data_IF_017153589838
#
_entry.id   IF_017153589838
#
_cell.length_a   1.000
_cell.length_b   1.000
_cell.length_c   1.000
_cell.angle_alpha   90.00
_cell.angle_beta   90.00
_cell.angle_gamma   90.00
#
_symmetry.space_group_name_H-M   'P 1'
#
loop_
_entity.id
_entity.type
_entity.pdbx_description
1 polymer ?
#
# COMPACT_ATOMS: atom_id res chain seq x y z
N UNK A 1 -11.56 9.16 19.64
CA UNK A 1 -10.68 8.29 18.13
C UNK A 1 -10.99 8.43 16.97
N UNK A 2 -10.82 9.35 16.15
CA UNK A 2 -11.00 9.21 15.05
C UNK A 2 -10.59 8.12 14.13
N UNK A 3 -11.43 7.39 13.74
CA UNK A 3 -11.53 5.88 13.03
C UNK A 3 -11.22 5.79 12.04
N UNK A 4 -10.01 5.14 11.26
CA UNK A 4 -10.03 4.80 9.99
C UNK A 4 -10.80 4.43 9.14
N UNK A 5 -11.14 4.68 8.28
CA UNK A 5 -12.43 3.99 6.90
C UNK A 5 -11.83 2.73 6.83
N UNK A 6 -12.62 1.99 7.32
CA UNK A 6 -13.31 0.55 6.83
C UNK A 6 -12.52 -0.12 5.37
N UNK A 7 -13.21 0.61 4.31
CA UNK A 7 -13.21 0.87 3.22
C UNK A 7 -12.04 0.95 2.76
N UNK A 8 -10.82 2.21 3.53
CA UNK A 8 -9.83 2.37 2.75
C UNK A 8 -8.70 1.15 3.50
N UNK A 9 -9.27 0.84 4.56
CA UNK A 9 -8.00 -0.32 5.59
C UNK A 9 -7.99 -1.55 4.97
N UNK A 10 -9.45 -1.89 4.43
CA UNK A 10 -9.41 -3.06 3.82
C UNK A 10 -8.51 -3.26 2.35
N UNK A 11 -9.08 -1.89 1.38
CA UNK A 11 -8.47 -1.95 -0.02
C UNK A 11 -7.51 -1.63 0.10
N UNK A 12 -6.57 -1.35 1.07
CA UNK A 12 -5.21 -1.15 1.43
C UNK A 12 -4.82 -2.36 1.44
N UNK A 13 -4.85 -3.06 2.57
CA UNK A 13 -4.35 -4.50 3.04
C UNK A 13 -4.64 -5.63 1.61
N UNK A 14 -5.89 -5.44 1.23
CA UNK A 14 -5.98 -6.33 -0.37
C UNK A 14 -5.14 -5.87 -0.94
N UNK A 15 -4.93 -5.05 -1.36
CA UNK A 15 -3.86 -4.69 -2.85
C UNK A 15 -2.20 -4.45 -2.19
N UNK A 16 -1.98 -4.86 -0.61
CA UNK A 16 -0.38 -4.68 -0.29
C UNK A 16 -0.39 -6.43 -0.15
N UNK A 17 -1.24 -7.25 0.31
CA UNK A 17 -1.26 -8.69 0.46
C UNK A 17 -0.46 -9.31 -0.76
N UNK A 18 0.15 -9.01 -1.75
CA UNK A 18 1.28 -10.01 -2.34
C UNK A 18 1.87 -9.61 -1.67
N UNK A 19 3.24 -8.93 -0.55
CA UNK A 19 3.85 -9.03 -0.01
C UNK A 19 3.62 -9.57 1.90
N UNK A 20 4.55 -10.10 2.80
CA UNK A 20 4.19 -10.42 3.79
C UNK A 20 4.09 -9.10 4.57
N UNK A 21 3.04 -9.20 5.86
CA UNK A 21 2.70 -7.48 6.35
C UNK A 21 3.99 -7.52 7.74
N UNK A 22 4.82 -6.75 7.64
CA UNK A 22 5.48 -5.78 9.16
C UNK A 22 4.94 -5.57 9.97
N UNK A 23 3.97 -4.83 9.65
CA UNK A 23 3.07 -3.73 10.57
C UNK A 23 1.54 -3.76 9.61
N UNK A 24 0.37 -3.73 10.50
CA UNK A 24 -1.24 -3.84 10.15
C UNK A 24 -1.62 -3.04 11.46
N UNK A 25 -1.84 -1.51 11.62
CA UNK A 25 -2.67 -1.19 12.76
C UNK A 25 -3.65 -0.48 11.83
N UNK A 26 -4.73 -0.97 12.35
CA UNK A 26 -6.01 -0.18 11.83
C UNK A 26 -6.09 0.60 12.84
N UNK A 27 -6.12 1.11 14.09
CA UNK A 27 -6.35 2.63 15.18
C UNK A 27 -5.48 3.47 14.46
N UNK A 28 -4.01 3.05 13.99
CA UNK A 28 -3.32 4.37 13.94
C UNK A 28 -3.51 4.34 11.64
N UNK A 29 -4.11 3.73 11.38
CA UNK A 29 -3.93 3.41 9.69
C UNK A 29 -3.09 3.14 8.76
N UNK A 30 -1.53 2.84 9.58
CA UNK A 30 -0.73 2.79 8.87
C UNK A 30 0.11 1.02 9.00
N UNK A 31 0.03 0.53 7.32
CA UNK A 31 0.66 -0.81 7.10
C UNK A 31 1.72 -0.73 6.32
N UNK A 32 2.82 -1.52 7.18
CA UNK A 32 3.95 -1.70 6.22
C UNK A 32 4.50 -2.94 5.87
N UNK A 33 4.57 -3.56 4.81
CA UNK A 33 5.23 -4.50 4.18
C UNK A 33 6.58 -4.35 5.00
N UNK A 34 6.94 -6.52 4.92
CA UNK A 34 7.69 -6.16 4.59
C UNK A 34 8.90 -6.48 3.39
N UNK A 35 10.11 -6.66 3.27
CA UNK A 35 10.38 -6.24 1.68
C UNK A 35 10.10 -8.20 1.17
N UNK A 36 9.70 -7.23 -0.16
CA UNK A 36 9.48 -8.61 -1.54
C UNK A 36 10.35 -8.39 -2.57
N UNK A 37 10.66 -9.42 -2.45
CA UNK A 37 11.15 -9.80 -4.04
C UNK A 37 10.44 -10.49 -5.11
N UNK A 38 10.03 -10.01 -6.47
CA UNK A 38 9.17 -10.96 -7.12
C UNK A 38 9.92 -12.03 -7.90
N UNK A 39 9.75 -13.07 -7.77
CA UNK A 39 10.21 -14.08 -8.41
C UNK A 39 10.58 -13.85 -9.82
N UNK A 40 9.88 -13.47 -10.56
CA UNK A 40 10.35 -13.39 -11.97
C UNK A 40 11.39 -11.93 -12.12
N UNK A 41 11.88 -10.94 -11.20
CA UNK A 41 13.14 -10.10 -10.59
C UNK A 41 13.80 -10.58 -9.90
N UNK A 42 14.07 -11.45 -9.74
CA UNK A 42 14.66 -11.93 -7.60
C UNK A 42 15.71 -10.58 -7.66
N UNK A 43 16.36 -9.63 -7.98
CA UNK A 43 17.44 -8.92 -7.83
C UNK A 43 17.05 -7.26 -8.01
N UNK A 44 15.36 -7.33 -7.52
CA UNK A 44 15.28 -6.33 -6.90
C UNK A 44 13.91 -6.45 -6.05
N UNK A 45 13.75 -5.63 -4.68
CA UNK A 45 13.17 -5.91 -3.64
C UNK A 45 12.45 -4.56 -3.37
N UNK A 46 10.98 -4.48 -3.01
CA UNK A 46 10.38 -3.48 -2.69
C UNK A 46 9.60 -3.51 -1.18
N UNK A 47 9.62 -2.94 -0.52
CA UNK A 47 8.86 -2.21 0.56
C UNK A 47 8.02 -1.40 0.43
N UNK A 48 6.76 -1.27 0.93
CA UNK A 48 5.46 -0.43 0.77
C UNK A 48 5.59 0.10 2.54
N UNK A 49 5.12 1.20 2.56
CA UNK A 49 4.31 1.72 3.85
C UNK A 49 2.83 2.42 2.86
N UNK A 50 1.85 2.31 4.03
CA UNK A 50 0.44 2.69 3.58
C UNK A 50 0.30 3.73 5.06
N UNK A 51 -0.15 4.87 4.78
CA UNK A 51 -0.68 5.68 5.94
C UNK A 51 -2.39 6.01 5.37
N UNK A 52 -3.19 5.94 6.52
CA UNK A 52 -4.50 6.51 6.15
C UNK A 52 -4.54 8.10 6.81
N UNK A 53 -4.89 9.05 6.22
CA UNK A 53 -4.65 9.88 7.14
C UNK A 53 -6.00 10.74 7.04
N UNK A 54 -7.71 10.16 6.56
CA UNK A 54 -8.72 11.12 6.65
C UNK A 54 -9.87 9.64 6.85
N UNK A 55 -11.02 9.92 6.64
CA UNK A 55 -12.17 8.84 6.77
C UNK A 55 -12.64 8.94 4.91
N UNK A 56 -12.48 10.35 4.91
CA UNK A 56 -12.92 10.19 3.15
C UNK A 56 -12.43 9.49 2.00
N UNK A 57 -13.32 8.86 1.49
CA UNK A 57 -12.23 8.19 -0.16
C UNK A 57 -12.10 9.19 -1.08
N UNK A 58 -11.38 10.48 -0.77
CA UNK A 58 -10.65 11.19 -1.52
C UNK A 58 -9.39 11.00 -1.78
N UNK A 59 -8.40 11.09 -2.52
CA UNK A 59 -6.77 11.06 -2.88
C UNK A 59 -5.99 11.45 -1.87
N UNK A 60 -6.12 12.96 -1.31
CA UNK A 60 -5.23 12.87 0.00
C UNK A 60 -5.41 12.47 1.02
N UNK A 61 -7.11 11.41 1.05
CA UNK A 61 -7.16 10.47 2.16
C UNK A 61 -5.81 9.64 2.76
N UNK A 62 -5.15 9.30 1.61
CA UNK A 62 -4.21 8.15 1.35
C UNK A 62 -2.90 8.42 1.03
N UNK A 63 -1.81 8.13 2.06
CA UNK A 63 -0.88 8.13 1.06
C UNK A 63 0.19 6.91 0.99
N UNK A 64 1.05 6.62 -0.23
CA UNK A 64 1.55 5.12 -0.56
C UNK A 64 3.34 5.61 -0.49
N UNK A 65 3.99 5.24 0.13
CA UNK A 65 5.19 5.36 0.17
C UNK A 65 5.92 4.21 -0.15
N UNK A 66 6.91 3.70 -0.97
CA UNK A 66 7.85 2.94 -1.62
C UNK A 66 9.25 2.89 -1.73
N UNK A 67 10.26 2.16 -1.00
CA UNK A 67 11.26 2.13 -0.54
C UNK A 67 11.86 0.46 -2.12
N UNK A 68 12.60 0.54 -2.67
CA UNK A 68 12.84 -0.28 -3.67
C UNK A 68 14.35 0.10 -3.23
N UNK A 69 14.90 -1.35 -3.97
CA UNK A 69 16.37 -1.67 -3.96
C UNK A 69 16.60 -2.82 -4.58
N UNK A 70 17.91 -2.60 -5.23
CA UNK A 70 18.50 -3.29 -6.21
C UNK A 70 19.35 -4.31 -5.65
N UNK A 71 19.91 -5.44 -6.32
CA UNK A 71 20.84 -6.29 -6.16
C UNK A 71 22.02 -6.24 -6.78
N UNK A 72 23.55 -5.39 -6.17
CA UNK A 72 24.39 -4.92 -6.62
C UNK A 72 25.43 -6.17 -6.43
N UNK A 73 26.05 -6.86 -7.11
CA UNK A 73 27.03 -7.82 -6.90
C UNK A 73 27.00 -8.38 -5.08
N UNK A 74 25.74 -8.85 -5.12
CA UNK A 74 25.28 -9.46 -3.45
C UNK A 74 25.37 -8.54 -2.45
N UNK A 75 25.18 -6.91 -2.76
CA UNK A 75 24.40 -5.98 -2.09
C UNK A 75 23.47 -5.37 -2.14
N UNK A 76 22.22 -4.76 -1.57
CA UNK A 76 21.12 -4.43 -1.60
C UNK A 76 21.43 -3.10 -1.60
N UNK A 77 21.04 -2.31 -2.68
CA UNK A 77 21.26 -0.75 -3.09
C UNK A 77 20.00 -0.26 -3.02
N UNK A 78 19.97 1.14 -2.19
CA UNK A 78 18.73 1.98 -2.65
C UNK A 78 18.59 2.56 -4.18
N UNK A 79 17.39 1.86 -4.70
CA UNK A 79 17.31 2.35 -6.23
C UNK A 79 15.88 3.50 -6.40
N UNK A 80 15.96 4.29 -7.15
CA UNK A 80 14.37 5.33 -7.21
C UNK A 80 13.50 4.25 -7.46
N UNK A 81 12.14 4.57 -6.85
CA UNK A 81 10.45 4.37 -7.33
C UNK A 81 10.16 5.42 -8.55
N UNK A 82 9.71 4.83 -9.56
CA UNK A 82 9.03 5.81 -10.02
C UNK A 82 7.58 6.58 -9.22
N UNK A 83 7.68 7.43 -9.56
CA UNK A 83 6.02 8.47 -8.94
C UNK A 83 4.87 7.90 -9.33
N UNK A 84 5.06 7.33 -11.07
CA UNK A 84 3.85 6.83 -11.31
C UNK A 84 3.55 5.63 -10.87
N UNK A 85 4.35 4.98 -10.44
CA UNK A 85 3.92 3.57 -9.33
C UNK A 85 3.56 3.86 -8.01
N UNK A 86 3.73 4.83 -7.62
CA UNK A 86 3.00 5.06 -6.27
C UNK A 86 1.90 5.43 -6.10
N UNK A 87 2.03 6.67 -7.22
CA UNK A 87 0.30 7.12 -7.49
C UNK A 87 -1.07 6.02 -8.22
N UNK A 88 -0.40 5.36 -8.59
CA UNK A 88 -1.02 3.91 -9.58
C UNK A 88 -1.71 3.29 -8.20
N UNK A 89 -0.93 3.09 -7.70
CA UNK A 89 -1.13 1.82 -5.95
C UNK A 89 -1.94 2.69 -5.41
N UNK A 90 -2.24 4.24 -5.09
CA UNK A 90 -3.09 5.39 -4.28
C UNK A 90 -4.12 5.09 -4.82
N UNK A 91 -4.42 5.24 -6.58
CA UNK A 91 -5.18 5.11 -7.32
C UNK A 91 -6.40 3.88 -7.18
N UNK A 92 -5.74 2.39 -7.35
CA UNK A 92 -6.01 1.15 -7.04
C UNK A 92 -6.47 0.64 -5.55
N UNK A 93 -6.19 1.34 -4.37
CA UNK A 93 -6.60 1.34 -3.23
C UNK A 93 -7.96 2.27 -3.28
N UNK A 94 -7.97 3.16 -3.15
CA UNK A 94 -9.25 4.43 -3.45
C UNK A 94 -10.40 3.95 -4.30
N UNK A 95 -9.79 3.37 -5.31
CA UNK A 95 -10.80 2.82 -6.37
C UNK A 95 -11.33 1.40 -6.09
N UNK A 96 -11.08 0.37 -5.30
CA UNK A 96 -11.17 -0.76 -4.50
C UNK A 96 -11.68 -0.68 -2.73
N UNK A 97 -11.78 0.54 -2.50
CA UNK A 97 -12.63 1.71 -1.38
C UNK A 97 -14.05 1.53 -2.08
N UNK A 98 -13.85 2.49 -3.16
CA UNK A 98 -15.35 3.07 -3.33
C UNK A 98 -16.17 1.56 -3.89
N UNK A 99 -15.58 0.85 -4.60
CA UNK A 99 -16.28 -0.37 -5.15
C UNK A 99 -16.56 -1.06 -3.41
N UNK A 100 -16.19 -1.41 -2.58
CA UNK A 100 -16.39 -1.71 -1.39
C UNK A 100 -17.41 -1.09 -0.76
N UNK A 101 -17.57 0.36 -0.61
CA UNK A 101 -18.64 1.19 -0.24
C UNK A 101 -19.83 1.39 -1.08
N UNK A 102 -19.66 1.08 -2.89
CA UNK A 102 -20.69 0.66 -3.11
C UNK A 102 -21.87 -0.80 -3.39
N UNK A 103 -20.46 -1.82 -2.36
CA UNK A 103 -21.36 -3.08 -2.41
C UNK A 103 -22.13 -3.13 -1.29
N UNK A 104 -21.31 -2.03 -0.38
CA UNK A 104 -21.98 -2.40 0.83
C UNK A 104 -23.57 -1.53 1.12
N UNK A 105 -23.89 -0.26 0.68
CA UNK A 105 -25.00 0.30 0.33
C UNK A 105 -26.18 -0.61 -0.99
N UNK A 106 -25.60 -1.12 -1.51
CA UNK A 106 -26.76 -2.01 -2.32
C UNK A 106 -27.14 -3.56 -1.75
N UNK A 107 -26.42 -4.36 -0.90
CA UNK A 107 -27.13 -5.34 -0.49
C UNK A 107 -27.93 -4.94 1.08
#
# INVERSE_FOLDING_TARGET
>A
MIGVNSYLWRAAVDTVSFAPLLQANATSGVIITDWYANPKAPGERVKLTVAILDQDLRADALRVAASRQVNQNGAWVDAPVAAATVQKLEDIILTRARDLRRAAIAG
#
